data_IF_260443723342
#
_entry.id   IF_260443723342
#
_cell.length_a   1.000
_cell.length_b   1.000
_cell.length_c   1.000
_cell.angle_alpha   90.00
_cell.angle_beta   90.00
_cell.angle_gamma   90.00
#
_symmetry.space_group_name_H-M   'P 1'
#
loop_
_entity.id
_entity.type
_entity.pdbx_description
1 polymer ?
#
# COMPACT_ATOMS: atom_id res chain seq x y z
N UNK A 1 7.43 -12.78 -12.67
CA UNK A 1 8.83 -12.12 -11.79
C UNK A 1 9.39 -13.14 -12.20
N UNK A 2 11.38 -12.88 -11.82
CA UNK A 2 12.30 -13.08 -11.20
C UNK A 2 12.29 -12.64 -9.94
N UNK A 3 12.37 -13.27 -8.83
CA UNK A 3 12.53 -12.28 -7.52
C UNK A 3 14.14 -13.07 -7.03
N UNK A 4 15.38 -12.07 -7.09
CA UNK A 4 16.76 -12.70 -6.29
C UNK A 4 16.23 -12.29 -4.73
N UNK A 5 16.74 -12.75 -3.45
CA UNK A 5 16.91 -12.37 -2.59
C UNK A 5 17.95 -12.42 -2.16
N UNK A 6 18.95 -11.63 -1.55
CA UNK A 6 20.32 -11.29 -0.92
C UNK A 6 20.29 -12.02 0.48
N UNK A 7 21.60 -12.75 0.78
CA UNK A 7 22.01 -13.07 2.44
C UNK A 7 21.52 -11.70 3.28
N UNK A 8 20.36 -10.94 3.15
CA UNK A 8 20.12 -9.55 4.24
C UNK A 8 18.97 -9.61 4.15
N UNK A 9 18.10 -10.38 3.19
CA UNK A 9 16.56 -10.46 3.35
C UNK A 9 16.19 -9.53 1.93
N UNK A 10 17.00 -8.63 1.46
CA UNK A 10 16.38 -7.55 0.34
C UNK A 10 16.51 -8.83 -0.70
N UNK A 11 15.23 -7.81 -1.54
CA UNK A 11 15.00 -8.38 -3.18
C UNK A 11 15.24 -7.35 -3.72
N UNK A 12 15.55 -7.66 -5.14
CA UNK A 12 15.71 -7.41 -6.90
C UNK A 12 14.62 -8.12 -7.76
N UNK A 13 13.36 -7.39 -8.08
CA UNK A 13 12.27 -7.68 -8.78
C UNK A 13 12.34 -7.71 -10.41
N UNK A 14 12.83 -8.73 -10.88
CA UNK A 14 12.74 -8.58 -12.78
C UNK A 14 11.20 -8.79 -12.92
N UNK A 15 10.15 -7.82 -13.70
CA UNK A 15 9.24 -8.34 -14.11
C UNK A 15 8.80 -8.19 -15.64
N UNK A 16 8.32 -9.28 -15.97
CA UNK A 16 7.55 -9.19 -17.72
C UNK A 16 6.29 -8.97 -17.21
N UNK A 17 5.87 -8.07 -17.67
CA UNK A 17 4.45 -7.48 -17.45
C UNK A 17 3.17 -8.84 -17.49
N UNK A 18 3.27 -9.05 -18.70
CA UNK A 18 2.70 -9.98 -19.15
C UNK A 18 0.79 -9.55 -19.12
N UNK A 19 0.17 -10.59 -18.69
CA UNK A 19 -1.30 -10.39 -18.62
C UNK A 19 -1.51 -8.55 -18.02
N UNK A 20 -0.44 -8.66 -17.03
CA UNK A 20 -1.36 -6.99 -16.13
C UNK A 20 -1.20 -6.30 -17.24
N UNK A 21 0.11 -5.90 -18.19
CA UNK A 21 0.00 -4.90 -19.08
C UNK A 21 -1.61 -5.11 -20.33
N UNK A 22 -2.54 -6.09 -20.23
CA UNK A 22 -3.02 -6.43 -21.03
C UNK A 22 -4.27 -5.54 -20.25
N UNK A 23 -4.31 -5.46 -18.49
CA UNK A 23 -5.37 -4.98 -18.40
C UNK A 23 -6.11 -3.60 -19.23
N UNK A 24 -7.00 -3.65 -19.71
CA UNK A 24 -7.54 -2.72 -20.09
C UNK A 24 -8.50 -1.68 -19.83
N UNK A 25 -9.47 -0.10 -19.89
CA UNK A 25 -9.82 0.12 -19.06
C UNK A 25 -11.50 -0.27 -18.94
N UNK A 26 -12.02 -1.07 -19.92
CA UNK A 26 -13.33 -1.99 -20.54
C UNK A 26 -13.41 -2.80 -19.48
N UNK A 27 -12.66 -3.49 -19.25
CA UNK A 27 -12.28 -4.42 -18.07
C UNK A 27 -12.24 -4.33 -17.13
N UNK A 28 -11.55 -3.29 -17.12
CA UNK A 28 -11.37 -2.23 -15.20
C UNK A 28 -13.01 -2.19 -14.84
N UNK A 29 -13.76 -1.64 -15.70
CA UNK A 29 -14.85 -0.95 -15.68
C UNK A 29 -16.11 -1.83 -15.58
N UNK A 30 -15.65 -2.71 -16.17
CA UNK A 30 -16.96 -4.11 -16.11
C UNK A 30 -16.82 -4.92 -14.75
N UNK A 31 -15.35 -5.22 -14.43
CA UNK A 31 -15.04 -5.84 -12.97
C UNK A 31 -15.99 -4.65 -11.78
N UNK A 32 -15.09 -3.46 -11.91
CA UNK A 32 -15.75 -2.63 -10.73
C UNK A 32 -17.23 -2.11 -11.02
N UNK A 33 -17.84 -2.34 -11.93
CA UNK A 33 -19.29 -2.34 -12.04
C UNK A 33 -19.96 -3.50 -11.27
N UNK A 34 -19.60 -4.50 -10.86
CA UNK A 34 -20.36 -5.96 -10.22
C UNK A 34 -19.77 -5.44 -8.55
N UNK A 35 -18.62 -4.58 -8.22
CA UNK A 35 -19.06 -4.84 -6.54
C UNK A 35 -19.74 -3.70 -6.16
N UNK A 36 -19.87 -3.91 -4.75
CA UNK A 36 -20.86 -2.83 -3.68
C UNK A 36 -20.53 -1.75 -3.74
N UNK A 37 -21.37 -0.58 -3.79
CA UNK A 37 -20.81 0.60 -3.03
C UNK A 37 -20.61 0.79 -1.79
N UNK A 38 -19.05 1.57 -1.90
CA UNK A 38 -18.69 2.37 -0.41
C UNK A 38 -17.61 0.62 -0.66
N UNK A 39 -17.49 -0.12 -1.30
CA UNK A 39 -16.28 -1.05 -1.10
C UNK A 39 -14.64 -0.36 -1.04
N UNK A 40 -13.70 -1.67 -0.42
CA UNK A 40 -12.75 -0.94 -0.02
C UNK A 40 -11.96 -1.23 -1.89
N UNK A 41 -11.21 -0.49 -2.41
CA UNK A 41 -10.98 -1.47 -4.03
C UNK A 41 -8.96 -1.18 -3.78
N UNK A 42 -8.53 -2.24 -3.50
CA UNK A 42 -6.99 -2.20 -3.68
C UNK A 42 -6.45 -1.99 -5.17
N UNK A 43 -5.45 -1.33 -5.34
CA UNK A 43 -4.42 -1.03 -6.68
C UNK A 43 -3.14 -0.99 -6.22
N UNK A 44 -2.59 -1.45 -7.25
CA UNK A 44 -1.46 -1.29 -7.38
C UNK A 44 -1.00 -0.73 -8.85
N UNK A 45 0.56 -0.41 -8.87
CA UNK A 45 0.69 0.57 -10.47
C UNK A 45 1.59 -0.58 -11.55
N UNK A 46 1.02 -1.59 -11.17
CA UNK A 46 1.43 -2.51 -12.23
C UNK A 46 0.56 -3.22 -13.46
N UNK A 47 -0.13 -2.26 -13.82
CA UNK A 47 -1.17 -1.99 -14.82
C UNK A 47 -0.99 -0.69 -15.26
N UNK A 48 -1.34 -0.80 -16.51
CA UNK A 48 -1.30 0.57 -17.25
C UNK A 48 -1.75 1.84 -16.55
N UNK A 49 -1.53 2.78 -16.61
CA UNK A 49 -1.89 3.94 -15.50
C UNK A 49 -3.37 4.19 -16.21
N UNK A 50 -3.93 4.30 -17.64
CA UNK A 50 -4.94 4.62 -18.09
C UNK A 50 -6.14 3.58 -16.91
N UNK A 51 -5.64 2.31 -16.79
CA UNK A 51 -6.73 1.25 -15.92
C UNK A 51 -6.64 1.85 -14.73
N UNK A 52 -5.68 2.34 -14.28
CA UNK A 52 -5.56 2.79 -12.65
C UNK A 52 -6.73 4.24 -12.82
N UNK A 53 -6.44 4.94 -13.88
CA UNK A 53 -7.27 6.40 -13.48
C UNK A 53 -8.48 5.89 -13.70
N UNK A 54 -8.78 4.92 -14.71
CA UNK A 54 -10.13 4.29 -14.90
C UNK A 54 -11.15 3.44 -13.32
N UNK A 55 -9.92 3.20 -12.97
CA UNK A 55 -10.60 2.63 -11.57
C UNK A 55 -10.77 3.63 -10.61
N UNK A 56 -10.42 4.49 -10.66
CA UNK A 56 -10.25 5.93 -9.32
C UNK A 56 -11.45 6.36 -9.75
N UNK A 57 -12.03 6.80 -11.22
CA UNK A 57 -13.28 7.35 -11.38
C UNK A 57 -14.82 6.73 -11.11
N UNK A 58 -14.27 5.05 -11.36
CA UNK A 58 -15.52 4.39 -11.16
C UNK A 58 -15.84 4.53 -9.60
N UNK A 59 -14.51 4.20 -9.04
CA UNK A 59 -15.16 3.87 -7.87
C UNK A 59 -15.22 5.70 -6.96
N UNK A 60 -14.70 6.11 -7.60
CA UNK A 60 -15.38 7.87 -6.72
C UNK A 60 -16.75 7.60 -6.99
N UNK A 61 -17.49 7.45 -8.42
CA UNK A 61 -19.01 7.37 -8.64
C UNK A 61 -19.49 6.60 -7.83
N UNK A 62 -18.98 5.37 -7.18
CA UNK A 62 -19.44 4.18 -6.48
C UNK A 62 -19.59 4.09 -4.66
N UNK A 63 -18.66 5.39 -4.05
CA UNK A 63 -18.38 5.76 -3.44
C UNK A 63 -17.70 4.44 -2.49
N UNK A 64 -16.57 3.92 -2.95
CA UNK A 64 -15.47 3.59 -3.43
C UNK A 64 -14.40 4.10 -2.69
N UNK A 65 -13.52 3.27 -1.02
CA UNK A 65 -12.76 3.92 -0.47
C UNK A 65 -11.02 3.19 -1.22
N UNK A 66 -10.48 3.95 -2.22
CA UNK A 66 -9.38 3.34 -3.28
C UNK A 66 -7.99 3.09 -2.17
N UNK A 67 -7.59 2.04 -1.85
CA UNK A 67 -6.58 2.01 -1.22
C UNK A 67 -4.95 1.93 -2.24
N UNK A 68 -4.09 2.60 -2.36
CA UNK A 68 -3.17 2.67 -3.82
C UNK A 68 -1.81 2.85 -3.04
N UNK A 69 -1.59 1.07 -3.21
CA UNK A 69 0.16 0.79 -2.86
C UNK A 69 1.06 1.52 -4.45
N UNK A 70 1.62 2.86 -4.43
CA UNK A 70 2.44 3.11 -5.40
C UNK A 70 3.43 2.68 -5.98
N UNK A 71 3.17 1.13 -6.30
CA UNK A 71 4.31 0.02 -6.44
C UNK A 71 4.16 -0.44 -7.86
N UNK A 72 5.08 -0.35 -8.63
CA UNK A 72 6.20 0.56 -8.41
C UNK A 72 6.29 2.07 -8.93
N UNK A 73 6.58 2.60 -8.41
CA UNK A 73 6.92 4.22 -8.42
C UNK A 73 6.67 4.74 -9.07
N UNK A 74 6.13 5.43 -9.90
CA UNK A 74 6.08 6.40 -10.67
C UNK A 74 5.02 7.85 -10.64
N UNK A 75 5.16 8.64 -12.27
CA UNK A 75 4.78 10.34 -11.81
C UNK A 75 2.91 9.56 -12.08
N UNK A 76 2.29 10.28 -10.66
CA UNK A 76 0.38 9.79 -10.91
C UNK A 76 0.12 11.05 -11.57
N UNK A 77 -1.05 11.11 -11.92
CA UNK A 77 -1.98 12.12 -12.68
C UNK A 77 -2.69 12.61 -10.98
N UNK A 78 -3.19 13.65 -11.48
CA UNK A 78 -3.79 15.01 -9.83
C UNK A 78 -5.10 13.71 -9.84
N UNK A 79 -5.89 13.47 -10.63
CA UNK A 79 -7.30 12.75 -10.34
C UNK A 79 -6.98 11.67 -9.64
N UNK A 80 -5.52 10.67 -9.62
CA UNK A 80 -5.16 9.35 -8.63
C UNK A 80 -5.37 10.06 -7.68
N UNK A 81 -4.24 10.75 -6.88
CA UNK A 81 -4.11 11.35 -6.12
C UNK A 81 -5.23 11.79 -5.44
N UNK A 82 -6.16 12.55 -5.56
CA UNK A 82 -7.43 13.38 -5.36
C UNK A 82 -8.67 12.28 -4.64
N UNK A 83 -8.70 11.12 -5.64
CA UNK A 83 -9.21 9.61 -5.52
C UNK A 83 -9.04 8.78 -4.68
N UNK A 84 -7.53 9.14 -4.25
CA UNK A 84 -7.14 8.49 -2.83
C UNK A 84 -7.30 8.43 -1.71
N UNK A 85 -8.17 7.04 -1.40
CA UNK A 85 -8.31 7.10 0.24
C UNK A 85 -7.03 6.90 0.84
N UNK A 86 -6.19 5.98 1.04
CA UNK A 86 -5.36 5.80 1.77
C UNK A 86 -4.12 5.59 0.76
N UNK A 87 -3.01 5.68 1.33
CA UNK A 87 -1.60 5.95 -0.06
C UNK A 87 -0.63 5.45 0.98
N UNK A 88 -0.28 4.33 0.43
CA UNK A 88 0.90 3.30 1.17
C UNK A 88 1.89 3.33 0.65
N UNK A 89 3.00 4.36 0.71
CA UNK A 89 4.33 4.21 0.37
C UNK A 89 4.95 3.63 0.67
N UNK A 90 6.46 2.85 0.51
CA UNK A 90 7.13 2.69 1.23
C UNK A 90 8.49 3.92 1.01
N UNK A 91 9.39 4.06 2.02
CA UNK A 91 10.30 5.31 1.65
C UNK A 91 10.83 5.89 0.38
N UNK A 92 11.32 4.72 -0.41
CA UNK A 92 11.67 5.25 -2.01
C UNK A 92 10.57 5.46 -2.84
N UNK A 93 9.36 5.53 -2.57
CA UNK A 93 8.22 6.16 -3.27
C UNK A 93 8.03 7.06 -2.83
N UNK A 94 7.89 7.39 -1.47
CA UNK A 94 7.64 8.30 -0.90
C UNK A 94 8.39 9.41 -0.87
N UNK A 95 9.77 9.05 -1.20
CA UNK A 95 10.70 10.13 -1.67
C UNK A 95 10.76 10.47 -3.19
N UNK A 96 10.41 9.65 -4.34
CA UNK A 96 10.06 9.60 -5.59
C UNK A 96 8.46 10.80 -5.65
N UNK A 97 7.38 10.54 -5.27
CA UNK A 97 6.28 10.69 -5.32
C UNK A 97 6.37 12.19 -4.73
N UNK A 98 7.10 12.49 -3.36
CA UNK A 98 6.71 13.92 -2.53
C UNK A 98 8.21 14.66 -3.20
N UNK A 99 9.35 14.10 -3.75
CA UNK A 99 10.64 14.66 -3.98
C UNK A 99 10.97 15.24 -2.94
N UNK A 100 10.99 14.92 -1.74
CA UNK A 100 11.87 15.39 -0.77
C UNK A 100 12.77 13.80 -0.06
N UNK A 101 13.73 13.72 -0.21
CA UNK A 101 14.63 12.79 0.43
C UNK A 101 14.07 12.61 1.92
N UNK A 102 13.93 10.89 1.87
CA UNK A 102 13.88 11.01 4.00
C UNK A 102 15.03 10.22 4.37
N UNK A 103 15.37 11.15 5.51
CA UNK A 103 16.67 10.81 6.10
C UNK A 103 15.98 10.62 7.78
N UNK A 104 15.70 11.13 7.92
CA UNK A 104 14.83 11.73 9.79
C UNK A 104 13.38 11.50 9.93
N UNK A 105 12.91 11.36 10.74
CA UNK A 105 11.43 11.97 11.04
C UNK A 105 10.37 13.25 10.65
N UNK A 106 11.12 14.23 10.63
CA UNK A 106 10.98 14.97 9.85
C UNK A 106 10.55 15.37 8.34
N UNK A 107 11.83 14.76 7.84
CA UNK A 107 11.59 14.43 6.43
C UNK A 107 10.39 13.46 6.17
N UNK A 108 10.02 12.87 6.77
CA UNK A 108 9.07 11.51 6.55
C UNK A 108 7.82 12.60 6.61
N UNK A 109 7.79 13.45 7.82
CA UNK A 109 6.79 14.37 8.25
C UNK A 109 6.73 15.17 7.23
N UNK A 110 7.12 16.06 6.21
CA UNK A 110 7.37 16.66 5.49
C UNK A 110 6.89 15.85 3.95
N UNK A 111 6.86 14.53 3.27
CA UNK A 111 7.16 14.01 2.61
C UNK A 111 5.74 13.67 2.62
N UNK A 112 4.77 13.04 4.01
CA UNK A 112 3.64 12.91 4.20
C UNK A 112 2.10 14.03 3.28
N UNK A 113 3.37 15.30 4.35
CA UNK A 113 2.23 16.65 4.17
C UNK A 113 2.18 17.25 2.76
N UNK A 114 3.41 16.51 1.39
CA UNK A 114 3.34 16.62 0.69
C UNK A 114 2.67 15.64 -0.45
N UNK A 115 2.10 14.72 -0.25
CA UNK A 115 1.49 13.51 -0.45
C UNK A 115 0.14 14.17 -0.19
N UNK A 116 -0.42 14.37 0.81
CA UNK A 116 -1.77 15.09 1.23
C UNK A 116 -1.90 16.61 1.11
N UNK A 117 -1.06 16.90 0.34
CA UNK A 117 -1.27 18.17 -0.23
C UNK A 117 -1.77 18.01 -1.54
N UNK A 118 -1.31 17.02 -2.47
CA UNK A 118 -1.70 16.39 -3.77
C UNK A 118 -2.99 15.94 -3.87
N UNK A 119 -3.89 15.78 -2.42
CA UNK A 119 -4.98 15.66 -2.85
C UNK A 119 -5.29 14.33 -2.08
N UNK A 120 -4.55 13.56 -1.66
CA UNK A 120 -4.73 12.01 -0.83
C UNK A 120 -5.41 12.26 0.68
N UNK A 121 -6.32 11.73 0.79
CA UNK A 121 -7.03 12.03 2.38
C UNK A 121 -6.17 10.94 3.24
N UNK A 122 -5.49 10.12 2.94
CA UNK A 122 -4.80 9.67 4.17
C UNK A 122 -3.31 9.02 3.48
N UNK A 123 -2.20 9.40 4.44
CA UNK A 123 -0.91 8.44 4.06
C UNK A 123 -0.55 7.93 5.02
N UNK A 124 -0.03 6.58 4.69
CA UNK A 124 0.72 5.92 5.37
C UNK A 124 1.74 5.32 4.95
N UNK A 125 3.15 6.37 4.73
CA UNK A 125 4.65 5.63 4.72
C UNK A 125 5.50 4.69 5.55
N UNK A 126 5.31 3.41 4.66
CA UNK A 126 5.76 2.22 5.46
C UNK A 126 7.82 2.51 5.27
N UNK A 127 8.17 2.55 6.72
CA UNK A 127 9.70 2.48 7.06
C UNK A 127 10.36 1.23 7.31
N UNK A 128 9.84 -0.07 7.11
CA UNK A 128 10.65 -1.46 7.12
C UNK A 128 10.28 -1.50 8.87
N UNK A 129 11.50 -1.70 9.50
CA UNK A 129 11.72 -2.00 10.79
C UNK A 129 11.40 -0.94 11.49
N UNK A 130 11.60 0.19 11.18
CA UNK A 130 11.08 1.59 11.82
C UNK A 130 9.47 1.39 11.95
N UNK A 131 8.76 0.83 11.30
CA UNK A 131 7.23 1.18 11.31
C UNK A 131 6.40 1.68 10.49
N UNK A 132 5.64 2.61 10.60
CA UNK A 132 4.51 3.26 9.25
C UNK A 132 5.15 4.64 10.06
N UNK A 133 4.73 5.69 8.94
CA UNK A 133 4.05 6.68 9.21
C UNK A 133 3.05 7.17 9.18
N UNK A 134 2.07 7.45 9.53
CA UNK A 134 0.84 7.60 9.43
C UNK A 134 0.41 9.52 9.21
N UNK A 135 -0.22 9.68 8.42
CA UNK A 135 -0.68 11.39 8.21
C UNK A 135 -1.95 11.39 7.96
N UNK A 136 -2.88 12.16 7.93
CA UNK A 136 -3.85 12.43 7.56
C UNK A 136 -4.31 14.59 7.87
N UNK A 137 -5.03 14.79 7.58
CA UNK A 137 -5.86 16.44 8.39
C UNK A 137 -5.76 16.79 9.92
N UNK A 138 -5.81 15.61 10.23
CA UNK A 138 -6.22 15.68 12.20
C UNK A 138 -4.89 15.00 12.99
N UNK A 139 -4.10 13.86 12.51
CA UNK A 139 -3.70 13.18 13.01
C UNK A 139 -2.11 12.57 12.15
N UNK A 140 -1.03 13.02 12.90
CA UNK A 140 -0.18 12.58 12.18
C UNK A 140 0.69 11.74 13.81
N UNK A 141 1.36 10.18 13.47
CA UNK A 141 1.74 9.77 13.94
C UNK A 141 2.95 8.21 13.92
N UNK A 142 3.86 8.24 14.53
CA UNK A 142 4.48 7.04 14.26
C UNK A 142 3.92 5.75 14.75
N UNK A 143 3.60 4.79 13.87
CA UNK A 143 3.40 3.18 14.45
C UNK A 143 4.61 2.38 14.64
N UNK A 144 5.29 2.33 15.69
CA UNK A 144 6.17 1.10 15.54
C UNK A 144 6.41 0.09 15.42
N UNK A 145 7.11 -0.34 14.62
CA UNK A 145 7.53 -2.19 13.82
C UNK A 145 7.02 -3.08 15.21
N UNK A 146 6.70 -4.29 15.13
CA UNK A 146 7.08 -5.62 15.83
C UNK A 146 8.70 -5.77 15.68
N UNK A 147 9.51 -5.89 16.60
CA UNK A 147 10.68 -6.42 16.18
C UNK A 147 10.41 -7.68 16.14
N UNK A 148 11.35 -8.08 14.88
CA UNK A 148 11.43 -9.72 14.11
C UNK A 148 12.91 -10.05 13.88
N UNK A 149 13.31 -11.07 13.49
CA UNK A 149 14.08 -11.59 12.71
C UNK A 149 13.47 -12.18 11.00
N UNK A 150 13.98 -10.47 10.09
CA UNK A 150 13.79 -10.71 8.62
C UNK A 150 13.98 -12.22 8.43
N UNK A 151 13.86 -12.95 7.31
CA UNK A 151 13.71 -13.78 6.28
C UNK A 151 13.97 -13.48 5.16
N UNK A 152 12.93 -12.77 4.64
CA UNK A 152 12.41 -12.25 3.71
C UNK A 152 11.34 -11.10 3.68
N UNK A 153 12.01 -10.00 2.53
CA UNK A 153 10.46 -9.06 2.72
C UNK A 153 9.65 -9.17 1.45
N UNK A 154 9.93 -9.92 0.70
CA UNK A 154 9.10 -10.82 -0.41
C UNK A 154 7.47 -10.38 0.10
N UNK A 155 6.84 -9.39 -0.41
CA UNK A 155 5.04 -9.15 -0.53
C UNK A 155 4.73 -8.45 0.91
N UNK A 156 5.88 -8.00 1.50
CA UNK A 156 5.54 -7.44 3.54
C UNK A 156 4.66 -6.63 2.63
N UNK A 157 4.77 -5.69 2.07
CA UNK A 157 3.90 -4.43 1.56
C UNK A 157 2.17 -4.72 1.08
N UNK A 158 1.83 -5.91 0.16
CA UNK A 158 0.98 -6.64 0.24
C UNK A 158 0.40 -7.27 1.44
N UNK A 159 0.90 -7.99 2.26
CA UNK A 159 0.85 -8.11 3.56
C UNK A 159 0.14 -6.70 4.11
N UNK A 160 0.69 -5.89 4.37
CA UNK A 160 0.43 -4.98 5.19
C UNK A 160 -0.82 -4.12 4.27
N UNK A 161 -0.78 -4.36 3.24
CA UNK A 161 -1.84 -3.58 2.74
C UNK A 161 -3.53 -4.41 2.54
N UNK A 162 -3.21 -6.01 2.54
CA UNK A 162 -4.25 -6.68 2.86
C UNK A 162 -5.04 -6.81 3.87
N UNK A 163 -3.80 -7.02 4.75
CA UNK A 163 -4.36 -6.57 6.67
C UNK A 163 -5.13 -5.37 6.82
N UNK A 164 -4.59 -4.70 6.53
CA UNK A 164 -5.42 -2.94 6.46
C UNK A 164 -6.53 -3.13 5.69
N UNK A 165 -6.63 -3.43 4.81
CA UNK A 165 -8.31 -3.74 4.19
C UNK A 165 -9.18 -4.78 4.82
N UNK A 166 -8.58 -5.74 5.46
CA UNK A 166 -9.62 -6.70 6.44
C UNK A 166 -10.07 -5.77 7.58
N UNK A 167 -9.48 -5.22 8.31
CA UNK A 167 -9.83 -4.44 9.09
C UNK A 167 -10.76 -3.31 8.92
N UNK A 168 -10.57 -2.81 7.70
CA UNK A 168 -11.26 -1.61 7.59
C UNK A 168 -12.64 -2.04 7.04
N UNK A 169 -12.72 -3.41 6.49
CA UNK A 169 -14.19 -4.09 6.00
C UNK A 169 -14.53 -4.86 7.08
N UNK A 170 -14.16 -4.63 8.34
CA UNK A 170 -14.80 -4.96 9.29
C UNK A 170 -15.40 -3.83 9.76
N UNK A 171 -15.08 -2.25 9.63
CA UNK A 171 -15.52 -1.50 9.76
C UNK A 171 -14.63 -0.86 11.40
N UNK A 172 -13.35 -1.42 11.36
CA UNK A 172 -12.31 -0.84 12.72
C UNK A 172 -12.24 0.46 11.93
N UNK A 173 -11.32 1.37 13.12
CA UNK A 173 -10.69 2.80 12.40
C UNK A 173 -9.24 2.19 11.44
N UNK A 174 -8.87 3.40 11.02
CA UNK A 174 -7.48 2.98 9.91
C UNK A 174 -6.57 3.33 10.73
N UNK A 175 -6.34 3.73 11.97
CA UNK A 175 -5.16 3.23 13.09
C UNK A 175 -4.81 1.96 13.25
N UNK A 176 -6.29 1.38 13.52
CA UNK A 176 -6.57 -0.36 14.12
C UNK A 176 -5.91 -0.79 12.95
N UNK A 177 -6.39 -0.47 11.90
CA UNK A 177 -6.06 -1.29 10.30
C UNK A 177 -4.32 -1.24 10.05
N UNK A 178 -3.87 -0.20 9.95
CA UNK A 178 -2.25 0.09 9.60
C UNK A 178 -1.35 -0.87 10.83
N UNK A 179 -2.35 -0.60 12.72
CA UNK A 179 -1.26 -1.29 13.14
C UNK A 179 -1.52 -2.66 12.97
N UNK A 180 -2.97 -3.52 12.53
CA UNK A 180 -3.08 -4.82 11.93
C UNK A 180 -2.12 -5.56 10.17
N UNK A 181 -1.78 -4.43 9.88
CA UNK A 181 -0.96 -4.17 8.66
C UNK A 181 0.73 -4.11 9.09
N UNK A 182 1.02 -3.74 10.35
CA UNK A 182 2.39 -3.87 10.52
C UNK A 182 2.25 -5.07 11.23
N UNK A 183 1.65 -5.64 12.20
CA UNK A 183 2.09 -7.06 12.76
C UNK A 183 1.58 -7.99 11.87
N UNK A 184 0.76 -8.26 10.68
CA UNK A 184 0.68 -8.85 9.60
C UNK A 184 2.22 -9.13 8.91
N UNK A 185 2.34 -7.83 8.37
CA UNK A 185 4.01 -7.78 7.76
C UNK A 185 5.04 -8.59 8.66
N UNK A 186 5.50 -8.04 10.08
CA UNK A 186 5.93 -8.55 10.78
C UNK A 186 6.51 -10.02 10.34
N UNK A 187 5.16 -10.44 10.73
CA UNK A 187 4.85 -12.12 10.58
C UNK A 187 4.93 -12.82 9.37
N UNK A 188 4.79 -11.82 8.04
CA UNK A 188 5.00 -12.50 6.69
C UNK A 188 6.72 -12.41 6.48
N UNK A 189 7.22 -11.48 6.99
CA UNK A 189 9.07 -11.35 6.70
C UNK A 189 9.80 -12.10 7.94
N UNK A 190 9.03 -13.10 8.94
CA UNK A 190 9.79 -13.96 9.43
C UNK A 190 9.85 -15.36 8.54
N UNK A 191 9.11 -15.36 7.11
CA UNK A 191 8.94 -16.87 6.22
C UNK A 191 9.62 -16.41 5.06
N UNK A 192 9.88 -17.72 4.19
CA UNK A 192 10.43 -17.53 2.61
C UNK A 192 9.25 -17.22 2.00
N UNK A 193 9.27 -16.76 0.99
CA UNK A 193 8.44 -16.54 -0.27
C UNK A 193 7.36 -15.53 -0.45
N UNK A 194 6.52 -15.48 -1.51
CA UNK A 194 4.69 -14.56 -1.35
C UNK A 194 3.84 -15.01 -1.12
N UNK A 195 3.10 -15.79 -1.50
CA UNK A 195 1.63 -15.91 -1.19
C UNK A 195 1.81 -16.90 -0.36
N UNK A 196 2.87 -18.24 0.28
CA UNK A 196 3.31 -18.77 1.30
C UNK A 196 3.41 -18.14 2.75
N UNK A 197 4.20 -17.00 3.05
CA UNK A 197 4.57 -15.95 3.98
C UNK A 197 3.14 -15.30 4.45
N UNK A 198 2.08 -15.35 3.89
CA UNK A 198 1.14 -14.78 4.47
C UNK A 198 0.45 -15.14 5.80
N UNK A 199 0.39 -14.11 6.17
CA UNK A 199 -0.45 -14.94 7.93
C UNK A 199 -1.43 -15.34 7.99
N UNK A 200 -1.95 -16.26 8.48
CA UNK A 200 -3.53 -16.23 8.49
C UNK A 200 -4.50 -15.62 9.37
N UNK A 201 -5.64 -15.02 9.50
CA UNK A 201 -6.32 -14.22 10.49
C UNK A 201 -6.37 -14.50 11.61
N UNK A 202 -6.30 -15.82 12.22
CA UNK A 202 -5.85 -16.36 13.63
C UNK A 202 -4.57 -15.72 14.17
N UNK A 203 -3.38 -15.35 13.06
CA UNK A 203 -1.99 -15.44 13.35
C UNK A 203 -2.00 -13.69 13.95
N UNK A 204 -3.00 -12.86 13.04
CA UNK A 204 -2.52 -11.84 13.73
C UNK A 204 -3.55 -11.35 14.50
N UNK A 205 -4.37 -12.01 14.82
CA UNK A 205 -5.56 -11.79 15.84
C UNK A 205 -5.28 -12.10 17.58
N UNK A 206 -4.61 -12.84 17.53
CA UNK A 206 -4.13 -13.94 18.75
C UNK A 206 -2.89 -13.27 19.97
N UNK A 207 -2.21 -12.30 19.24
CA UNK A 207 -1.13 -11.15 20.34
C UNK A 207 -2.11 -10.05 20.67
#
# INVERSE_FOLDING_TARGET
AIINVDDTGENQIVVAPGANATLDTDLVSTALDRIPPSSIVLLQLEIPIESVVKAVEVCQQKGCRIMLDPAPAQVLPESVYKGTYLLTPNRNEAELLSGILISDRGSVTCAAEKLLMSGVTNVAITLGSQGVFFANAENKQFLEATSVNAVDTTAAGDCFNGAVAAKLSQGCSLVEGIKSGILASSICVTRHGAQDAMPYFNEVNSV
#
